data_IF_932454797098
#
_entry.id   IF_932454797098
#
_cell.length_a   1.000
_cell.length_b   1.000
_cell.length_c   1.000
_cell.angle_alpha   90.00
_cell.angle_beta   90.00
_cell.angle_gamma   90.00
#
_symmetry.space_group_name_H-M   'P 1'
#
loop_
_entity.id
_entity.type
_entity.pdbx_description
1 polymer ?
#
# COMPACT_ATOMS: atom_id res chain seq x y z
N UNK A 1 -21.68 -14.74 16.45
CA UNK A 1 -20.44 -15.12 15.68
C UNK A 1 -20.02 -13.95 15.54
N UNK A 2 -18.41 -13.45 15.81
CA UNK A 2 -17.70 -12.46 15.93
C UNK A 2 -17.40 -12.28 14.42
N UNK A 3 -18.37 -11.13 13.59
CA UNK A 3 -17.49 -11.11 12.29
C UNK A 3 -16.30 -10.47 12.20
N UNK A 4 -15.51 -10.85 12.03
CA UNK A 4 -14.09 -10.58 11.85
C UNK A 4 -14.00 -9.76 10.76
N UNK A 5 -14.27 -8.29 10.32
CA UNK A 5 -14.69 -7.91 9.41
C UNK A 5 -13.27 -7.24 9.10
N UNK A 6 -11.83 -8.25 9.23
CA UNK A 6 -10.77 -7.77 8.78
C UNK A 6 -9.90 -9.07 8.07
N UNK A 7 -10.57 -9.77 7.19
CA UNK A 7 -9.77 -11.37 7.04
C UNK A 7 -8.43 -10.80 6.37
N UNK A 8 -7.51 -11.88 6.79
CA UNK A 8 -5.45 -11.51 6.65
C UNK A 8 -4.93 -10.41 7.18
N UNK A 9 -5.47 -10.15 8.14
CA UNK A 9 -4.44 -8.71 8.86
C UNK A 9 -4.14 -9.18 9.72
N UNK A 10 -2.50 -8.64 10.57
CA UNK A 10 -1.53 -9.15 11.99
C UNK A 10 -2.67 -8.69 12.59
N UNK A 11 -2.53 -9.08 13.98
CA UNK A 11 -2.92 -8.31 15.08
C UNK A 11 -1.97 -6.87 15.45
N UNK A 12 -2.96 -6.16 15.98
CA UNK A 12 -2.33 -4.63 15.87
C UNK A 12 -0.83 -4.56 16.51
N UNK A 13 -0.64 -4.66 17.48
CA UNK A 13 1.03 -5.01 17.86
C UNK A 13 2.04 -5.79 16.73
N UNK A 14 1.76 -6.56 16.61
CA UNK A 14 2.43 -7.70 15.48
C UNK A 14 2.81 -7.05 14.50
N UNK A 15 1.72 -6.11 13.60
CA UNK A 15 1.55 -4.90 12.96
C UNK A 15 2.37 -3.93 13.27
N UNK A 16 2.32 -3.11 14.13
CA UNK A 16 3.45 -1.66 14.62
C UNK A 16 4.97 -2.67 14.65
N UNK A 17 4.83 -3.97 15.52
CA UNK A 17 6.25 -3.94 15.34
C UNK A 17 6.92 -4.22 14.06
N UNK A 18 6.00 -4.81 13.01
CA UNK A 18 6.94 -5.37 11.19
C UNK A 18 6.62 -3.50 10.63
N UNK A 19 6.12 -2.94 11.23
CA UNK A 19 5.97 -1.51 10.77
C UNK A 19 7.43 -0.90 11.22
N UNK A 20 8.14 -0.63 12.42
CA UNK A 20 9.06 -0.30 13.10
C UNK A 20 10.22 -1.21 12.88
N UNK A 21 10.66 -1.93 12.21
CA UNK A 21 11.56 -2.21 11.56
C UNK A 21 12.35 -1.56 10.55
N UNK A 22 13.05 -1.04 10.78
CA UNK A 22 13.83 -0.06 9.12
C UNK A 22 14.21 -1.01 8.19
N UNK A 23 13.94 -0.42 7.50
CA UNK A 23 14.04 -1.18 5.90
C UNK A 23 14.71 -0.38 4.66
N UNK A 24 15.26 -0.80 3.90
CA UNK A 24 15.24 -0.75 2.40
C UNK A 24 15.25 -0.92 1.58
N UNK A 25 15.19 -0.18 0.26
CA UNK A 25 15.26 -0.46 -0.89
C UNK A 25 15.60 0.69 -2.11
N UNK A 26 16.44 0.33 -2.93
CA UNK A 26 16.69 0.83 -3.84
C UNK A 26 16.89 0.79 -5.58
N UNK A 27 16.22 -0.42 -5.78
CA UNK A 27 15.45 -0.36 -7.05
C UNK A 27 14.84 0.81 -7.63
N UNK A 28 14.75 0.75 -8.89
CA UNK A 28 13.49 1.39 -9.55
C UNK A 28 12.71 0.64 -9.11
N UNK A 29 11.13 0.99 -9.59
CA UNK A 29 9.60 0.76 -9.62
C UNK A 29 9.77 0.34 -10.97
N UNK A 30 8.35 -0.49 -11.01
CA UNK A 30 7.98 -0.70 -12.74
C UNK A 30 6.73 -1.39 -12.46
N UNK A 31 5.29 -0.17 -13.43
CA UNK A 31 3.97 -0.83 -12.98
C UNK A 31 4.26 -2.01 -14.00
N UNK A 32 3.37 -2.86 -12.96
CA UNK A 32 2.60 -4.03 -14.31
C UNK A 32 1.00 -4.24 -14.18
N UNK A 33 0.71 -4.63 -15.26
CA UNK A 33 -0.67 -4.89 -15.18
C UNK A 33 -0.85 -5.53 -13.81
N UNK A 34 -2.41 -5.45 -13.18
CA UNK A 34 -2.90 -5.89 -11.72
C UNK A 34 -3.86 -6.92 -12.13
N UNK A 35 -4.19 -7.85 -11.97
CA UNK A 35 -5.52 -9.09 -12.15
C UNK A 35 -6.56 -7.98 -11.74
N UNK A 36 -7.02 -6.96 -11.54
CA UNK A 36 -7.98 -6.03 -11.61
C UNK A 36 -7.55 -4.98 -12.74
N UNK A 37 -8.26 -5.28 -14.26
CA UNK A 37 -7.93 -4.56 -15.52
C UNK A 37 -7.54 -3.10 -15.27
N UNK A 38 -8.37 -2.42 -13.91
CA UNK A 38 -8.59 -0.77 -13.78
C UNK A 38 -7.46 -0.70 -12.90
N UNK A 39 -6.59 -1.37 -12.41
CA UNK A 39 -5.25 -1.33 -11.94
C UNK A 39 -3.45 -1.34 -12.00
N UNK A 40 -2.87 -0.61 -12.04
CA UNK A 40 -1.40 -1.08 -12.38
C UNK A 40 -0.73 -1.29 -10.86
N UNK A 41 0.20 -1.96 -10.68
CA UNK A 41 0.29 -2.99 -9.46
C UNK A 41 2.16 -2.59 -9.77
N UNK A 42 3.10 -2.53 -8.73
CA UNK A 42 4.51 -3.00 -7.86
C UNK A 42 4.47 -3.33 -6.93
N UNK A 43 5.28 -4.63 -6.72
CA UNK A 43 5.41 -5.31 -5.80
C UNK A 43 7.10 -5.52 -5.53
N UNK A 44 7.70 -5.52 -4.42
CA UNK A 44 8.99 -5.47 -4.04
C UNK A 44 9.03 -6.18 -2.82
N UNK A 45 10.51 -6.86 -2.53
CA UNK A 45 10.83 -7.52 -0.90
C UNK A 45 11.78 -6.64 -0.40
N UNK A 46 11.78 -5.47 0.30
CA UNK A 46 12.39 -4.83 1.12
C UNK A 46 13.57 -6.06 1.66
N UNK A 47 14.83 -4.68 1.73
CA UNK A 47 15.98 -5.06 2.65
C UNK A 47 15.80 -5.15 4.21
N UNK A 48 16.52 -5.90 4.74
CA UNK A 48 16.31 -5.67 6.95
C UNK A 48 17.84 -4.66 6.99
N UNK A 49 17.33 -3.42 7.28
CA UNK A 49 18.80 -3.03 7.63
C UNK A 49 18.78 -2.67 8.85
N UNK A 50 18.58 -3.79 9.66
CA UNK A 50 18.81 -4.16 10.98
C UNK A 50 20.05 -5.02 11.15
N UNK A 51 20.62 -5.16 9.86
CA UNK A 51 21.91 -6.22 9.57
C UNK A 51 22.78 -5.40 8.60
N UNK A 52 24.00 -4.58 9.38
CA UNK A 52 24.34 -3.75 8.49
C UNK A 52 25.49 -4.46 7.25
N UNK A 53 25.38 -6.51 7.85
CA UNK A 53 26.64 -6.69 7.59
C UNK A 53 26.16 -7.44 5.95
N UNK A 54 25.07 -8.56 6.35
CA UNK A 54 24.41 -9.37 5.36
C UNK A 54 23.43 -8.50 4.31
N UNK A 55 23.30 -7.40 4.72
CA UNK A 55 22.18 -6.54 3.83
C UNK A 55 20.61 -7.82 2.92
N UNK A 56 20.30 -8.71 4.38
CA UNK A 56 19.25 -9.60 3.53
C UNK A 56 18.03 -9.05 2.81
N UNK A 57 16.90 -9.55 2.23
CA UNK A 57 15.97 -9.43 2.20
C UNK A 57 14.70 -9.55 3.54
N UNK A 58 14.14 -8.32 3.90
CA UNK A 58 13.29 -9.16 5.27
C UNK A 58 12.59 -10.16 4.76
N UNK A 59 12.59 -11.20 5.00
CA UNK A 59 12.01 -12.92 4.99
C UNK A 59 10.39 -12.63 5.45
N UNK A 60 9.67 -13.16 3.89
CA UNK A 60 8.41 -13.50 4.30
C UNK A 60 7.51 -11.68 4.42
N UNK A 61 8.18 -10.41 3.95
CA UNK A 61 8.10 -9.56 3.62
C UNK A 61 7.41 -8.48 2.54
N UNK A 62 6.82 -8.14 2.57
CA UNK A 62 6.63 -7.45 0.65
C UNK A 62 6.00 -6.03 0.94
N UNK A 63 6.06 -5.21 0.26
CA UNK A 63 5.23 -4.16 0.35
C UNK A 63 4.82 -3.80 -1.44
N UNK A 64 3.37 -3.49 -1.81
CA UNK A 64 2.14 -3.43 -2.61
C UNK A 64 2.01 -2.13 -2.87
N UNK A 65 2.21 -1.71 -4.67
CA UNK A 65 1.80 -0.54 -4.66
C UNK A 65 0.43 -0.69 -5.78
N UNK A 66 -1.12 -0.71 -5.52
CA UNK A 66 -1.89 -0.16 -6.45
C UNK A 66 -2.36 1.26 -6.91
N UNK A 67 -2.13 1.11 -8.46
CA UNK A 67 -2.97 2.40 -8.61
C UNK A 67 -3.92 2.59 -9.58
N UNK A 68 -5.49 2.61 -9.17
CA UNK A 68 -6.51 2.64 -9.97
C UNK A 68 -6.53 3.46 -11.19
N UNK A 69 -6.31 3.30 -12.27
CA UNK A 69 -6.37 4.18 -13.65
C UNK A 69 -7.56 5.23 -13.72
N UNK A 70 -7.59 6.08 -13.71
CA UNK A 70 -8.81 6.70 -14.16
C UNK A 70 -9.04 6.35 -15.77
N UNK A 71 -10.07 5.62 -16.10
CA UNK A 71 -10.57 5.27 -17.69
C UNK A 71 -11.34 6.53 -17.69
N UNK A 72 -13.18 6.39 -17.25
CA UNK A 72 -14.18 7.66 -18.07
C UNK A 72 -14.48 8.07 -16.71
N UNK A 73 -14.27 7.62 -15.60
CA UNK A 73 -14.78 8.65 -13.95
C UNK A 73 -13.28 8.72 -13.44
N UNK A 74 -13.12 10.08 -13.10
CA UNK A 74 -12.10 10.01 -12.62
C UNK A 74 -12.14 9.80 -10.95
N UNK A 75 -12.37 8.83 -10.86
CA UNK A 75 -12.18 8.00 -9.08
C UNK A 75 -10.94 7.58 -9.36
N UNK A 76 -9.84 8.30 -9.14
CA UNK A 76 -8.32 6.98 -8.99
C UNK A 76 -8.54 6.69 -7.29
N UNK A 77 -7.32 5.72 -7.13
CA UNK A 77 -7.25 5.01 -5.82
C UNK A 77 -5.53 4.55 -5.97
N UNK A 78 -5.01 5.26 -4.83
CA UNK A 78 -3.98 4.58 -4.21
C UNK A 78 -3.94 3.81 -3.25
N UNK A 79 -3.30 2.46 -3.35
CA UNK A 79 -3.74 1.83 -2.11
C UNK A 79 -1.88 1.02 -2.31
N UNK A 80 -1.73 1.58 -0.85
CA UNK A 80 -0.06 0.99 -0.59
C UNK A 80 -0.04 -0.14 0.55
N UNK A 81 0.62 -1.09 0.53
CA UNK A 81 0.51 -2.00 1.52
C UNK A 81 1.60 -3.01 1.66
N UNK A 82 1.87 -2.90 3.07
CA UNK A 82 2.64 -3.61 3.58
C UNK A 82 2.18 -5.52 3.98
N UNK A 83 3.10 -5.97 3.80
CA UNK A 83 2.28 -7.48 3.88
C UNK A 83 3.29 -8.42 4.97
N UNK A 84 3.01 -9.25 5.61
CA UNK A 84 3.77 -10.38 6.04
C UNK A 84 3.39 -11.65 5.82
N UNK A 85 4.10 -12.78 5.01
CA UNK A 85 3.80 -13.72 4.28
C UNK A 85 4.25 -14.65 6.20
N UNK A 86 3.01 -15.71 6.58
CA UNK A 86 3.18 -16.50 7.63
C UNK A 86 2.60 -18.01 6.61
N UNK A 87 2.93 -19.20 7.20
CA UNK A 87 2.91 -20.19 6.44
C UNK A 87 1.57 -20.36 4.96
N UNK A 88 2.40 -19.61 3.94
CA UNK A 88 1.64 -19.42 2.81
C UNK A 88 0.68 -17.99 2.28
N UNK A 89 0.58 -17.87 3.56
CA UNK A 89 -1.02 -16.31 4.10
C UNK A 89 -0.28 -15.36 4.08
N UNK A 90 -0.64 -14.13 2.89
CA UNK A 90 -0.56 -13.15 2.82
C UNK A 90 -0.90 -12.29 4.23
N UNK A 91 -0.51 -11.64 5.00
CA UNK A 91 -1.39 -10.92 6.40
C UNK A 91 -1.24 -9.37 6.04
N UNK A 92 -2.21 -8.68 5.72
CA UNK A 92 -1.64 -7.25 5.92
C UNK A 92 -1.29 -6.53 7.56
N UNK A 93 0.17 -6.29 7.63
CA UNK A 93 0.45 -5.18 8.25
C UNK A 93 -0.11 -3.58 8.24
N UNK A 94 0.24 -3.17 6.68
CA UNK A 94 -0.06 -2.16 7.23
C UNK A 94 -0.82 -1.71 5.52
N UNK A 95 -1.90 -0.20 5.87
CA UNK A 95 -2.53 0.12 4.23
C UNK A 95 -2.33 1.34 4.04
N UNK A 96 -1.95 2.05 3.55
CA UNK A 96 -2.90 3.11 3.67
C UNK A 96 -3.95 3.58 1.88
N UNK A 97 -4.64 3.80 1.97
CA UNK A 97 -5.80 4.16 0.77
C UNK A 97 -5.86 5.59 0.60
N UNK A 98 -5.29 6.30 -0.68
CA UNK A 98 -5.98 7.50 -0.90
C UNK A 98 -7.21 7.24 -1.69
N UNK A 99 -8.40 8.16 -1.41
CA UNK A 99 -9.36 8.02 -2.29
C UNK A 99 -10.05 9.42 -1.98
N UNK A 100 -10.89 10.10 -2.65
CA UNK A 100 -11.91 10.92 -2.82
C UNK A 100 -12.78 11.13 -1.27
N UNK A 101 -12.90 11.94 -0.99
CA UNK A 101 -13.59 12.44 0.68
C UNK A 101 -14.77 12.11 0.35
N UNK A 102 -15.53 12.13 -0.78
CA UNK A 102 -16.92 11.74 -1.31
C UNK A 102 -17.53 9.99 -1.29
N UNK A 103 -15.91 9.39 -1.59
CA UNK A 103 -16.26 7.87 -2.21
C UNK A 103 -16.11 7.09 -0.81
N UNK A 104 -17.02 6.41 -0.44
CA UNK A 104 -16.87 5.33 0.47
C UNK A 104 -15.70 4.21 0.30
N UNK A 105 -14.89 3.87 0.41
CA UNK A 105 -13.45 3.70 0.79
C UNK A 105 -13.50 2.10 1.18
N UNK A 106 -14.31 2.32 3.02
CA UNK A 106 -14.11 1.29 3.59
C UNK A 106 -15.25 1.13 4.39
N UNK A 107 -15.48 -0.37 4.91
CA UNK A 107 -16.53 -0.45 6.09
C UNK A 107 -15.87 -1.07 7.77
N UNK A 108 -16.37 -0.67 8.81
CA UNK A 108 -15.72 -1.27 9.78
C UNK A 108 -17.11 -1.17 10.49
N UNK A 109 -16.96 -2.57 11.90
CA UNK A 109 -18.16 -3.00 12.32
C UNK A 109 -19.35 -2.02 12.35
N UNK A 110 -20.20 -2.05 10.99
CA UNK A 110 -21.05 -1.24 10.24
C UNK A 110 -20.44 0.23 10.00
N UNK A 111 -20.01 0.61 10.15
CA UNK A 111 -19.84 2.16 10.32
C UNK A 111 -19.17 2.36 9.21
N UNK A 112 -19.64 3.64 7.90
CA UNK A 112 -18.69 3.64 6.49
C UNK A 112 -18.02 4.38 6.60
N UNK A 113 -16.83 4.42 6.12
CA UNK A 113 -15.68 5.46 6.10
C UNK A 113 -15.54 5.67 4.72
N UNK A 114 -15.49 7.02 4.55
CA UNK A 114 -15.16 8.28 3.28
C UNK A 114 -13.66 8.61 3.58
N UNK A 115 -13.38 8.12 2.12
CA UNK A 115 -12.03 9.09 1.25
C UNK A 115 -10.97 8.53 1.94
N UNK A 116 -10.05 9.15 2.55
CA UNK A 116 -8.85 8.93 2.89
C UNK A 116 -8.58 7.71 4.35
N UNK A 117 -8.05 6.69 4.14
CA UNK A 117 -7.90 6.08 5.50
C UNK A 117 -6.51 4.78 5.64
N UNK A 118 -6.23 4.66 6.70
CA UNK A 118 -5.19 3.86 6.71
C UNK A 118 -5.77 2.82 8.01
N UNK A 119 -4.84 0.96 7.77
CA UNK A 119 -5.01 -0.16 8.39
C UNK A 119 -3.87 -0.23 9.27
N UNK A 120 -3.74 -0.84 10.72
CA UNK A 120 -2.36 -1.44 10.80
C UNK A 120 -3.11 -2.39 11.67
N UNK A 121 -2.58 -3.38 10.99
CA UNK A 121 -3.50 -4.87 11.55
C UNK A 121 -4.45 -4.71 11.01
N UNK A 122 -5.48 -5.17 12.15
CA UNK A 122 -7.11 -5.37 12.46
C UNK A 122 -7.13 -4.15 12.50
N UNK A 123 -6.72 -3.10 13.30
CA UNK A 123 -7.24 -1.63 13.33
C UNK A 123 -7.07 -0.95 12.03
N UNK A 124 -8.44 0.24 12.04
CA UNK A 124 -8.56 0.93 10.87
C UNK A 124 -8.74 2.39 11.47
N UNK A 125 -8.21 3.44 11.00
CA UNK A 125 -8.35 4.78 10.94
C UNK A 125 -8.77 5.89 9.92
N UNK A 126 -9.63 6.81 9.82
CA UNK A 126 -9.62 7.86 8.70
C UNK A 126 -8.76 8.61 8.99
N UNK A 127 -7.70 8.78 7.66
CA UNK A 127 -7.01 9.95 7.80
C UNK A 127 -7.39 11.02 6.35
N UNK A 128 -6.73 12.39 7.26
CA UNK A 128 -6.97 13.51 6.03
C UNK A 128 -6.15 13.36 4.62
N UNK A 129 -7.19 13.87 3.52
CA UNK A 129 -6.42 13.88 2.26
C UNK A 129 -5.22 15.04 2.33
N UNK A 130 -4.12 14.04 2.21
CA UNK A 130 -2.68 14.84 2.76
C UNK A 130 -2.51 15.55 0.92
N UNK A 131 -2.42 15.19 -0.03
CA UNK A 131 -2.33 15.21 -1.33
C UNK A 131 -3.25 14.62 -2.43
N UNK A 132 -3.51 15.21 -3.69
CA UNK A 132 -4.57 14.53 -4.58
C UNK A 132 -4.17 13.36 -4.82
N UNK A 133 -5.49 12.46 -4.87
CA UNK A 133 -5.25 11.12 -5.02
C UNK A 133 -4.34 10.50 -6.13
N UNK A 134 -4.04 11.11 -7.20
CA UNK A 134 -2.82 11.07 -8.40
C UNK A 134 -1.66 11.13 -7.61
N UNK A 135 -1.48 11.72 -6.64
CA UNK A 135 0.06 11.77 -6.37
C UNK A 135 0.79 11.04 -5.29
N UNK A 136 0.73 9.87 -6.43
CA UNK A 136 1.00 8.67 -6.26
C UNK A 136 2.78 8.01 -5.25
N UNK A 137 3.20 9.03 -6.51
CA UNK A 137 4.66 9.92 -5.65
C UNK A 137 4.64 10.11 -4.15
N UNK A 138 4.08 11.60 -3.51
CA UNK A 138 4.04 12.01 -2.17
C UNK A 138 3.20 10.92 -1.14
N UNK A 139 2.34 10.32 -1.72
CA UNK A 139 1.52 9.21 -1.23
C UNK A 139 2.36 7.95 -0.78
N UNK A 140 3.42 7.72 -1.72
CA UNK A 140 4.27 6.86 -1.17
C UNK A 140 5.37 7.10 -0.49
N UNK A 141 5.74 8.42 -0.28
CA UNK A 141 6.99 8.87 0.35
C UNK A 141 5.98 9.20 1.93
N UNK A 142 5.09 9.25 2.22
CA UNK A 142 4.07 9.32 3.02
C UNK A 142 4.58 7.92 4.09
N UNK A 143 3.55 6.49 3.11
CA UNK A 143 3.92 5.45 3.69
C UNK A 143 4.98 4.87 4.03
N UNK A 144 6.34 5.58 3.16
CA UNK A 144 7.53 4.73 3.33
C UNK A 144 8.26 5.18 5.10
N UNK A 145 7.79 6.97 5.39
CA UNK A 145 7.81 7.21 6.30
C UNK A 145 6.74 6.39 7.63
N UNK A 146 6.05 6.15 6.95
CA UNK A 146 4.70 5.11 8.19
C UNK A 146 5.81 3.90 8.41
N UNK A 147 6.96 3.11 7.90
CA UNK A 147 6.79 1.77 8.03
C UNK A 147 8.50 1.71 7.82
N UNK A 148 9.13 2.82 8.45
CA UNK A 148 10.59 2.86 8.10
C UNK A 148 11.14 2.69 6.99
N UNK A 149 10.55 2.59 5.83
CA UNK A 149 11.49 2.33 4.48
C UNK A 149 11.93 3.38 3.88
N UNK A 150 13.43 3.29 3.86
CA UNK A 150 14.24 4.47 3.21
C UNK A 150 14.39 3.57 1.68
N UNK A 151 13.53 4.33 0.56
CA UNK A 151 13.32 4.07 -0.60
C UNK A 151 14.07 5.31 -1.29
N UNK A 152 15.18 4.54 -2.49
CA UNK A 152 16.25 5.27 -3.06
C UNK A 152 16.16 5.37 -4.51
N UNK A 153 15.13 4.35 -4.79
CA UNK A 153 14.95 4.62 -6.42
C UNK A 153 13.82 5.07 -6.86
N UNK A 154 13.27 4.78 -8.30
CA UNK A 154 12.15 5.74 -8.43
C UNK A 154 11.05 5.13 -8.75
N UNK A 155 10.06 5.91 -7.92
CA UNK A 155 8.88 5.47 -8.81
C UNK A 155 8.37 5.44 -10.19
N UNK A 156 7.20 4.94 -10.65
CA UNK A 156 7.41 4.85 -12.34
C UNK A 156 6.28 5.86 -11.96
N UNK A 157 5.99 6.98 -12.68
CA UNK A 157 5.25 8.22 -13.06
C UNK A 157 4.17 7.29 -14.25
N UNK A 158 3.10 7.61 -13.62
CA UNK A 158 1.74 6.91 -14.97
C UNK A 158 1.12 8.45 -15.60
N UNK A 159 2.20 8.72 -16.37
CA UNK A 159 1.30 8.98 -17.71
C UNK A 159 0.06 8.70 -18.33
N UNK A 160 -0.97 9.73 -18.69
CA UNK A 160 -1.92 8.99 -19.36
C UNK A 160 -1.93 9.00 -20.58
N UNK A 161 -0.53 9.62 -21.51
CA UNK A 161 0.26 9.82 -22.30
C UNK A 161 0.37 8.77 -23.24
N UNK A 162 0.70 7.39 -22.55
CA UNK A 162 1.43 6.22 -23.04
C UNK A 162 0.39 4.72 -23.24
N UNK A 163 -0.88 5.35 -23.04
CA UNK A 163 -1.96 4.16 -23.37
C UNK A 163 -3.03 4.36 -24.36
N UNK A 164 -2.86 4.60 -25.30
CA UNK A 164 -3.53 5.20 -26.23
C UNK A 164 -4.21 3.79 -27.20
N UNK A 165 -3.21 2.61 -26.91
CA UNK A 165 -3.06 1.29 -27.58
C UNK A 165 -5.06 0.26 -27.00
N UNK A 166 -5.49 0.58 -28.03
CA UNK A 166 -6.25 -0.62 -28.47
C UNK A 166 -7.58 -0.65 -28.03
N UNK A 167 -8.46 0.04 -28.48
CA UNK A 167 -9.69 -0.36 -27.90
C UNK A 167 -10.54 -2.00 -28.77
#
# INVERSE_FOLDING_TARGET
>A
MIKSNHLNCLPYTEAKALMDIPKSYNKNLQWKPANNRNYVTCQFIPYDERDPIIKGTLTGVSVQLDYKRPKRIKREKTVLTLFQQKNGVKYRAYQLEAAHEDNKSSRDNDEDIYGCHEHIGEKLQQVGQEYPIDDVVNWFKLFCKKIKLNFTGNIPQYSLVEHNDEL
#
